data_IF_331283477843
#
_entry.id   IF_331283477843
#
_cell.length_a   1.000
_cell.length_b   1.000
_cell.length_c   1.000
_cell.angle_alpha   90.00
_cell.angle_beta   90.00
_cell.angle_gamma   90.00
#
_symmetry.space_group_name_H-M   'P 1'
#
loop_
_entity.id
_entity.type
_entity.pdbx_description
1 polymer ?
#
# COMPACT_ATOMS: atom_id res chain seq x y z
N UNK A 1 11.52 -34.00 20.63
CA UNK A 1 12.63 -33.51 20.67
C UNK A 1 12.57 -32.38 19.35
N UNK A 2 14.03 -31.62 19.66
CA UNK A 2 13.76 -30.32 18.57
C UNK A 2 13.29 -30.93 16.64
N UNK A 3 13.70 -31.73 16.44
CA UNK A 3 13.86 -32.60 15.04
C UNK A 3 11.91 -33.06 14.82
N UNK A 4 11.76 -33.30 15.94
CA UNK A 4 9.99 -34.34 15.79
C UNK A 4 9.24 -32.82 15.99
N UNK A 5 9.18 -31.68 16.75
CA UNK A 5 9.08 -30.38 17.25
C UNK A 5 9.01 -29.19 15.65
N UNK A 6 10.22 -29.55 14.62
CA UNK A 6 10.32 -28.29 13.51
C UNK A 6 10.60 -29.98 12.32
N UNK A 7 9.46 -30.96 12.42
CA UNK A 7 9.69 -31.34 11.15
C UNK A 7 8.71 -30.78 10.20
N UNK A 8 9.04 -30.46 8.86
CA UNK A 8 8.46 -29.55 7.69
C UNK A 8 7.41 -29.92 7.21
N UNK A 9 7.53 -30.98 7.40
CA UNK A 9 5.97 -31.64 6.60
C UNK A 9 4.50 -31.43 8.17
N UNK A 10 5.12 -31.84 9.30
CA UNK A 10 3.93 -32.09 10.45
C UNK A 10 3.77 -30.46 10.33
N UNK A 11 4.75 -29.17 10.09
CA UNK A 11 4.21 -28.05 10.54
C UNK A 11 3.16 -27.48 9.48
N UNK A 12 3.91 -27.80 8.36
CA UNK A 12 2.51 -27.65 7.14
C UNK A 12 1.53 -27.90 7.29
N UNK A 13 0.80 -28.74 8.15
CA UNK A 13 -0.52 -29.51 8.69
C UNK A 13 -1.14 -28.25 9.77
N UNK A 14 -0.25 -28.07 9.97
CA UNK A 14 -1.25 -26.86 11.34
C UNK A 14 -1.48 -25.97 10.49
N UNK A 15 -3.03 -25.27 10.30
CA UNK A 15 -3.57 -24.84 10.01
C UNK A 15 -3.57 -23.15 10.78
N UNK A 16 -3.51 -22.26 10.02
CA UNK A 16 -3.10 -20.66 10.67
C UNK A 16 -1.72 -20.86 11.86
N UNK A 17 -0.83 -21.63 11.35
CA UNK A 17 0.86 -21.51 11.56
C UNK A 17 1.56 -19.82 11.66
N UNK A 18 1.65 -19.17 12.41
CA UNK A 18 2.37 -18.38 12.51
C UNK A 18 3.53 -17.88 13.22
N UNK A 19 4.67 -18.24 12.14
CA UNK A 19 6.32 -17.49 12.15
C UNK A 19 6.88 -16.28 12.66
N UNK A 20 7.03 -15.73 14.11
CA UNK A 20 7.59 -14.25 13.50
C UNK A 20 9.15 -14.29 13.97
N UNK A 21 9.47 -13.84 13.14
CA UNK A 21 10.99 -13.60 13.15
C UNK A 21 11.82 -12.53 13.14
N UNK A 22 12.71 -12.36 14.25
CA UNK A 22 13.84 -10.90 14.29
C UNK A 22 14.80 -11.46 12.91
N UNK A 23 14.88 -10.06 12.04
CA UNK A 23 16.16 -10.53 11.34
C UNK A 23 17.32 -8.89 11.96
N UNK A 24 18.36 -9.47 11.30
CA UNK A 24 19.56 -8.26 11.44
C UNK A 24 19.76 -7.49 10.34
N UNK A 25 18.99 -7.98 9.14
CA UNK A 25 19.56 -7.30 8.14
C UNK A 25 18.59 -8.12 7.28
N UNK A 26 17.94 -7.32 5.81
CA UNK A 26 16.82 -7.01 4.86
C UNK A 26 17.84 -6.35 3.41
N UNK A 27 17.87 -7.37 2.62
CA UNK A 27 18.45 -6.88 1.52
C UNK A 27 16.98 -6.22 0.45
N UNK A 28 17.14 -5.06 -1.01
CA UNK A 28 16.70 -4.55 -1.61
C UNK A 28 15.54 -6.11 -2.45
N UNK A 29 16.29 -7.30 -2.59
CA UNK A 29 16.06 -8.37 -3.32
C UNK A 29 14.89 -9.27 -1.61
N UNK A 30 14.47 -8.68 -0.68
CA UNK A 30 14.41 -9.07 0.21
C UNK A 30 14.73 -10.72 0.40
N UNK A 31 16.47 -10.84 0.90
CA UNK A 31 16.77 -11.80 1.18
C UNK A 31 17.61 -11.25 3.23
N UNK A 32 17.08 -12.34 3.83
CA UNK A 32 17.38 -11.88 5.28
C UNK A 32 18.27 -12.30 5.71
N UNK A 33 18.92 -11.67 6.74
CA UNK A 33 20.26 -12.19 7.65
C UNK A 33 19.30 -12.36 9.22
N UNK A 34 19.14 -12.85 9.67
CA UNK A 34 18.84 -13.62 10.94
C UNK A 34 19.73 -13.96 12.56
N UNK A 35 21.00 -14.04 11.86
CA UNK A 35 21.51 -15.19 13.11
C UNK A 35 23.12 -14.15 12.99
N UNK A 36 23.43 -12.92 12.48
CA UNK A 36 24.41 -12.01 12.30
C UNK A 36 24.24 -10.41 11.79
N UNK A 37 25.15 -10.19 12.82
CA UNK A 37 24.92 -8.77 12.74
C UNK A 37 26.58 -7.99 12.76
N UNK A 38 26.98 -6.90 12.03
CA UNK A 38 28.36 -6.32 11.79
C UNK A 38 29.30 -7.93 11.63
N UNK A 39 28.92 -8.60 11.18
CA UNK A 39 30.22 -9.66 10.56
C UNK A 39 30.32 -11.05 11.82
N UNK A 40 29.51 -10.33 13.04
CA UNK A 40 29.82 -11.25 14.17
C UNK A 40 28.55 -12.11 14.47
N UNK A 41 28.45 -13.30 14.76
CA UNK A 41 27.37 -14.33 14.86
C UNK A 41 26.72 -14.22 16.23
N UNK A 42 25.50 -13.33 16.23
CA UNK A 42 24.91 -13.61 17.47
C UNK A 42 24.18 -14.55 18.00
N UNK A 43 23.96 -15.36 16.99
CA UNK A 43 22.89 -16.80 17.44
C UNK A 43 23.40 -18.06 16.20
N UNK A 44 22.44 -18.65 16.13
CA UNK A 44 22.64 -19.91 15.08
C UNK A 44 20.91 -19.56 14.41
N UNK A 45 20.66 -20.07 13.09
CA UNK A 45 19.62 -19.94 12.05
C UNK A 45 18.94 -21.22 13.50
N UNK A 46 19.30 -22.52 13.96
CA UNK A 46 18.43 -23.38 14.50
C UNK A 46 17.60 -23.46 14.05
N UNK A 47 16.05 -24.11 13.94
CA UNK A 47 14.82 -24.24 13.16
C UNK A 47 13.85 -22.91 12.82
N UNK A 48 14.74 -21.90 12.59
CA UNK A 48 14.12 -20.59 12.93
C UNK A 48 13.61 -20.31 11.17
N UNK A 49 14.43 -20.48 9.99
CA UNK A 49 14.00 -20.63 9.00
C UNK A 49 13.14 -22.16 8.19
N UNK A 50 13.07 -23.08 9.14
CA UNK A 50 12.22 -24.23 8.95
C UNK A 50 10.53 -23.42 9.28
N UNK A 51 10.63 -23.36 10.48
CA UNK A 51 9.37 -22.81 10.85
C UNK A 51 8.68 -21.82 10.15
N UNK A 52 9.94 -20.70 9.88
CA UNK A 52 9.27 -19.81 8.99
C UNK A 52 8.59 -20.02 7.64
N UNK A 53 9.28 -21.03 6.56
CA UNK A 53 8.91 -21.89 5.67
C UNK A 53 7.45 -22.64 5.94
N UNK A 54 7.60 -23.70 7.01
CA UNK A 54 6.53 -24.28 7.35
C UNK A 54 4.87 -22.88 7.43
N UNK A 55 5.42 -21.85 8.13
CA UNK A 55 4.09 -20.80 8.10
C UNK A 55 4.08 -20.17 7.01
N UNK A 56 4.71 -20.34 5.96
CA UNK A 56 4.81 -19.63 4.41
C UNK A 56 3.47 -20.42 3.73
N UNK A 57 3.47 -21.97 3.79
CA UNK A 57 3.16 -23.32 3.28
C UNK A 57 1.89 -23.71 4.13
N UNK A 58 1.46 -22.93 5.35
CA UNK A 58 0.55 -23.40 5.93
C UNK A 58 -0.89 -22.92 5.68
N UNK A 59 -2.08 -23.64 5.35
CA UNK A 59 -3.30 -23.18 5.21
C UNK A 59 -3.66 -21.54 6.09
N UNK A 60 -3.59 -20.81 5.75
CA UNK A 60 -3.93 -19.55 6.32
C UNK A 60 -3.03 -18.74 7.27
N UNK A 61 -1.45 -19.70 6.87
CA UNK A 61 -0.41 -19.46 7.77
C UNK A 61 0.29 -18.03 7.53
N UNK A 62 1.26 -17.42 8.57
CA UNK A 62 1.75 -16.22 8.29
C UNK A 62 3.30 -16.64 8.55
N UNK A 63 4.35 -15.78 7.82
CA UNK A 63 5.59 -15.98 7.80
C UNK A 63 5.90 -14.28 7.90
N UNK A 64 6.88 -13.87 9.42
CA UNK A 64 6.43 -12.36 9.39
C UNK A 64 8.38 -12.13 9.76
N UNK A 65 8.45 -11.72 8.83
CA UNK A 65 10.33 -10.91 9.42
C UNK A 65 10.02 -9.60 10.20
N UNK A 66 10.71 -9.37 11.10
CA UNK A 66 10.64 -8.26 11.86
C UNK A 66 11.78 -7.67 12.05
N UNK A 67 12.40 -6.53 11.93
CA UNK A 67 13.53 -5.44 12.29
C UNK A 67 13.09 -3.91 12.59
N UNK A 68 14.07 -3.20 13.21
CA UNK A 68 14.29 -2.38 13.70
C UNK A 68 14.46 -1.21 12.32
N UNK A 69 14.27 -0.54 11.93
CA UNK A 69 14.94 0.15 10.53
C UNK A 69 16.43 0.76 10.80
N UNK A 70 16.96 0.97 11.81
CA UNK A 70 18.36 1.07 12.39
C UNK A 70 18.65 0.23 13.48
N UNK A 71 20.33 0.20 13.10
CA UNK A 71 20.95 -0.60 14.55
C UNK A 71 21.41 0.28 15.36
N UNK A 72 21.55 0.00 16.49
CA UNK A 72 21.94 1.17 17.65
C UNK A 72 23.28 2.00 17.56
N UNK A 73 23.80 1.55 15.96
CA UNK A 73 24.92 2.69 15.60
C UNK A 73 24.68 3.43 14.50
N UNK A 74 23.26 3.49 14.53
CA UNK A 74 22.47 4.19 13.41
C UNK A 74 22.67 3.66 12.20
N UNK A 75 23.62 2.68 11.43
CA UNK A 75 23.06 2.00 10.40
C UNK A 75 21.58 1.48 9.91
N UNK A 76 21.46 1.48 8.71
CA UNK A 76 20.39 1.03 8.43
C UNK A 76 20.40 -0.56 8.06
N UNK A 77 19.46 -1.26 8.48
CA UNK A 77 19.00 -2.25 8.76
C UNK A 77 18.55 -2.91 6.87
N UNK A 78 17.21 -2.14 7.03
CA UNK A 78 17.34 -2.41 5.68
C UNK A 78 18.66 -1.84 3.93
N UNK A 79 19.37 -3.03 3.48
CA UNK A 79 20.12 -2.87 3.01
C UNK A 79 20.25 -2.47 1.32
N UNK A 80 21.08 -2.39 0.40
CA UNK A 80 20.92 -2.70 -0.75
C UNK A 80 21.05 -3.85 -1.07
N UNK A 81 22.41 -4.55 -0.53
CA UNK A 81 22.95 -6.02 -0.48
C UNK A 81 22.89 -6.16 0.80
N UNK A 82 23.22 -7.56 1.26
CA UNK A 82 23.69 -8.49 2.38
C UNK A 82 25.29 -8.20 2.04
N UNK A 83 26.09 -8.04 3.07
CA UNK A 83 27.34 -7.94 3.34
C UNK A 83 27.61 -9.35 3.02
N UNK A 84 29.61 -9.61 2.75
CA UNK A 84 29.59 -10.80 2.74
C UNK A 84 30.11 -11.51 3.58
N UNK A 85 29.63 -10.81 5.25
CA UNK A 85 29.55 -11.44 6.15
C UNK A 85 28.30 -11.82 7.05
N UNK A 86 27.29 -11.52 6.27
CA UNK A 86 25.59 -11.51 6.41
C UNK A 86 25.20 -12.90 5.87
N UNK A 87 25.03 -13.39 6.46
CA UNK A 87 24.57 -15.23 5.74
C UNK A 87 23.20 -14.94 5.34
N UNK A 88 22.29 -15.53 4.24
CA UNK A 88 21.46 -15.55 3.86
C UNK A 88 20.70 -16.46 4.77
N UNK A 89 19.73 -16.68 5.93
CA UNK A 89 19.15 -16.96 6.96
C UNK A 89 17.64 -17.23 5.95
N UNK A 90 16.80 -16.77 5.68
CA UNK A 90 15.92 -17.25 5.03
C UNK A 90 16.13 -16.48 3.73
N UNK A 91 15.97 -17.74 2.67
CA UNK A 91 16.23 -16.23 1.39
C UNK A 91 14.61 -16.29 0.64
N UNK A 92 14.70 -15.07 -0.34
CA UNK A 92 13.84 -14.38 -0.80
C UNK A 92 12.44 -14.73 -1.27
N UNK A 93 12.56 -15.99 -1.72
CA UNK A 93 11.32 -17.21 -1.86
C UNK A 93 10.15 -17.27 -0.86
N UNK A 94 11.30 -17.72 0.55
CA UNK A 94 10.35 -17.46 1.60
C UNK A 94 9.88 -16.39 2.47
N UNK A 95 10.37 -15.47 2.23
CA UNK A 95 10.12 -14.04 2.70
C UNK A 95 8.63 -13.59 1.85
N UNK A 96 7.61 -13.62 2.89
CA UNK A 96 6.28 -12.89 3.44
C UNK A 96 5.95 -11.76 3.57
N UNK A 97 6.15 -11.92 4.87
CA UNK A 97 5.75 -10.34 5.69
C UNK A 97 7.07 -9.64 6.08
N UNK A 98 7.44 -8.28 5.51
CA UNK A 98 8.38 -7.76 6.41
C UNK A 98 7.83 -6.48 7.31
N UNK A 99 8.11 -6.20 8.40
CA UNK A 99 7.79 -5.50 9.58
C UNK A 99 8.59 -4.40 9.88
N UNK A 100 8.21 -3.47 9.90
CA UNK A 100 9.10 -2.35 10.55
C UNK A 100 7.93 -1.22 11.55
N UNK A 101 8.71 -0.41 12.14
CA UNK A 101 8.57 0.89 12.88
C UNK A 101 7.64 1.82 11.60
N UNK A 102 7.98 1.56 10.50
CA UNK A 102 7.54 2.62 9.44
C UNK A 102 6.06 2.02 8.52
N UNK A 103 6.07 0.83 9.11
CA UNK A 103 4.71 -0.35 8.37
C UNK A 103 5.32 -2.05 7.87
N UNK A 104 4.50 -2.38 7.27
CA UNK A 104 4.39 -3.54 6.46
C UNK A 104 4.26 -3.57 5.15
N UNK A 105 4.81 -4.75 4.92
CA UNK A 105 4.82 -5.22 3.19
C UNK A 105 4.81 -6.46 3.04
N UNK A 106 4.25 -7.07 2.16
CA UNK A 106 4.09 -8.24 1.53
C UNK A 106 5.14 -8.83 0.25
N UNK A 107 6.07 -9.47 0.62
CA UNK A 107 6.74 -9.41 -0.67
C UNK A 107 6.62 -10.81 -1.15
N UNK A 108 5.94 -11.92 -0.89
CA UNK A 108 5.54 -12.85 -1.55
C UNK A 108 4.75 -13.03 -3.20
N UNK A 109 5.51 -13.57 -4.00
CA UNK A 109 4.82 -12.96 -5.57
C UNK A 109 5.33 -11.50 -5.81
N UNK A 110 5.85 -11.39 -5.78
CA UNK A 110 6.26 -9.90 -5.77
C UNK A 110 7.37 -9.78 -6.64
N UNK A 111 7.65 -9.20 -7.86
CA UNK A 111 8.64 -8.66 -8.64
C UNK A 111 9.60 -7.95 -7.99
N UNK A 112 11.03 -8.06 -8.59
CA UNK A 112 12.65 -7.55 -7.75
C UNK A 112 12.20 -5.91 -7.72
N UNK A 113 11.82 -4.97 -8.42
CA UNK A 113 11.28 -4.05 -8.06
C UNK A 113 9.91 -3.38 -7.50
N UNK A 114 9.23 -3.90 -7.52
CA UNK A 114 8.04 -4.31 -6.08
C UNK A 114 8.59 -4.32 -4.55
N UNK A 115 9.51 -5.61 -4.63
CA UNK A 115 10.14 -5.86 -3.31
C UNK A 115 11.44 -4.88 -3.05
N UNK A 116 12.18 -4.36 -4.25
CA UNK A 116 12.92 -2.89 -3.80
C UNK A 116 11.83 -2.20 -3.14
N UNK A 117 11.10 -1.39 -3.97
CA UNK A 117 10.78 -0.06 -3.73
C UNK A 117 9.62 -0.25 -2.45
N UNK A 118 9.04 -1.63 -1.82
CA UNK A 118 8.14 -1.84 -0.71
C UNK A 118 9.57 -1.85 0.88
N UNK A 119 10.30 -1.90 0.47
CA UNK A 119 11.41 -2.27 1.77
C UNK A 119 12.08 -1.14 1.86
N UNK A 120 12.30 -0.53 1.01
CA UNK A 120 12.69 1.38 1.21
C UNK A 120 11.58 2.16 1.90
N UNK A 121 10.35 2.19 1.36
CA UNK A 121 9.60 2.57 1.71
C UNK A 121 8.97 1.67 3.58
N UNK A 122 9.48 0.46 3.85
CA UNK A 122 9.86 0.17 5.23
C UNK A 122 11.01 0.88 6.13
N UNK A 123 12.01 1.33 5.12
CA UNK A 123 13.10 2.02 5.52
C UNK A 123 13.01 3.33 6.25
N UNK A 124 14.29 3.61 7.19
CA UNK A 124 13.95 5.04 8.22
C UNK A 124 14.29 6.29 7.22
N UNK A 125 13.08 6.87 7.18
CA UNK A 125 13.27 8.26 5.82
C UNK A 125 14.22 8.57 6.14
N UNK A 126 15.77 8.79 6.90
CA UNK A 126 16.32 9.24 6.37
C UNK A 126 18.04 8.49 5.47
N UNK A 127 17.57 7.50 5.36
CA UNK A 127 18.38 6.31 4.65
C UNK A 127 17.48 6.18 2.91
N UNK A 128 16.26 6.35 2.65
CA UNK A 128 14.84 5.97 1.49
C UNK A 128 15.81 6.95 0.28
N UNK A 129 16.42 7.63 0.14
CA UNK A 129 17.31 8.63 -0.76
C UNK A 129 18.15 7.47 -1.64
N UNK A 130 19.20 7.55 -0.20
CA UNK A 130 20.32 6.92 -1.46
C UNK A 130 19.85 5.66 -1.19
N UNK A 131 19.19 4.55 -0.88
CA UNK A 131 18.85 2.98 -0.76
C UNK A 131 17.88 3.01 -2.25
N UNK A 132 17.39 4.33 -2.48
CA UNK A 132 16.58 4.59 -3.97
C UNK A 132 17.47 4.62 -5.01
N UNK A 133 18.33 5.31 -4.52
CA UNK A 133 19.73 5.77 -5.89
C UNK A 133 20.46 4.42 -5.69
N UNK A 134 21.24 3.53 -4.82
CA UNK A 134 21.83 2.55 -5.25
C UNK A 134 20.94 1.24 -5.58
N UNK A 135 19.77 0.98 -5.15
CA UNK A 135 18.51 0.50 -6.42
C UNK A 135 18.82 0.82 -7.79
N UNK A 136 18.49 2.46 -8.38
CA UNK A 136 18.91 2.17 -9.94
C UNK A 136 19.68 2.41 -10.04
N UNK A 137 21.17 2.49 -9.10
CA UNK A 137 22.38 1.75 -9.89
C UNK A 137 22.71 0.19 -10.26
N UNK A 138 21.60 -0.87 -9.16
CA UNK A 138 22.13 -2.13 -9.08
C UNK A 138 20.48 -2.37 -10.43
N UNK A 139 19.97 -1.59 -10.71
CA UNK A 139 19.13 -1.74 -12.07
C UNK A 139 17.86 -2.85 -11.33
N UNK A 140 17.78 -2.39 -9.99
CA UNK A 140 16.31 -2.99 -9.45
C UNK A 140 15.10 -2.39 -9.72
N UNK A 141 15.45 -1.03 -9.60
CA UNK A 141 14.18 0.00 -10.06
C UNK A 141 14.55 0.99 -11.57
N UNK A 142 13.80 1.56 -12.17
CA UNK A 142 14.27 2.40 -13.69
C UNK A 142 14.69 3.97 -12.74
N UNK A 143 15.29 4.15 -13.29
CA UNK A 143 15.93 6.18 -12.81
C UNK A 143 15.00 6.65 -12.84
N UNK A 144 13.68 6.16 -13.52
CA UNK A 144 12.57 7.52 -13.25
C UNK A 144 11.90 7.27 -12.00
N UNK A 145 12.19 6.08 -11.25
CA UNK A 145 11.33 5.86 -10.04
C UNK A 145 11.24 6.76 -8.98
N UNK A 146 10.25 6.98 -8.38
CA UNK A 146 9.60 8.23 -7.40
C UNK A 146 9.13 7.46 -6.02
N UNK A 147 10.12 8.23 -4.67
CA UNK A 147 9.22 7.84 -3.57
C UNK A 147 8.84 9.16 -3.36
N UNK A 148 7.28 8.84 -3.21
CA UNK A 148 6.85 10.21 -2.73
C UNK A 148 6.57 10.02 -0.45
N UNK A 149 6.64 8.69 -0.01
CA UNK A 149 6.26 8.66 1.37
C UNK A 149 7.29 9.18 1.73
N UNK A 150 7.02 10.16 2.94
CA UNK A 150 7.44 10.73 3.65
C UNK A 150 7.92 9.90 5.17
N UNK A 151 6.54 9.49 5.31
CA UNK A 151 6.01 9.24 6.63
C UNK A 151 5.98 7.50 6.71
N UNK A 152 5.54 7.42 8.08
CA UNK A 152 5.09 5.78 8.46
C UNK A 152 3.87 5.19 7.71
N UNK A 153 3.72 4.36 7.41
CA UNK A 153 2.42 4.12 6.62
C UNK A 153 1.23 4.53 7.66
N UNK A 154 0.03 4.86 7.42
CA UNK A 154 -0.85 5.78 8.81
C UNK A 154 -1.63 4.87 9.37
N UNK A 155 -1.27 3.65 9.46
CA UNK A 155 -2.32 2.50 9.86
C UNK A 155 -3.58 3.03 10.91
N UNK A 156 -3.61 3.80 11.23
CA UNK A 156 -5.04 4.08 11.98
C UNK A 156 -6.18 4.95 11.25
N UNK A 157 -5.59 5.04 9.93
CA UNK A 157 -6.56 5.43 8.72
C UNK A 157 -7.48 3.95 8.19
N UNK A 158 -6.44 2.67 8.85
CA UNK A 158 -7.54 1.71 7.85
C UNK A 158 -8.65 1.67 8.47
N UNK A 159 -10.16 0.94 7.70
CA UNK A 159 -11.02 0.91 8.44
C UNK A 159 -12.02 0.19 7.87
N UNK A 160 -12.37 -1.31 8.59
CA UNK A 160 -13.20 -2.25 8.32
C UNK A 160 -14.51 -1.64 7.76
N UNK A 161 -15.09 -2.27 6.85
CA UNK A 161 -16.75 -1.48 6.37
C UNK A 161 -17.43 -2.26 5.93
N UNK A 162 -18.66 -2.39 6.42
CA UNK A 162 -20.01 -3.48 6.32
C UNK A 162 -20.98 -2.73 5.23
N UNK A 163 -20.76 -2.73 4.05
CA UNK A 163 -21.74 -2.01 2.71
C UNK A 163 -23.24 -2.58 2.95
N UNK A 164 -24.07 -1.54 2.42
CA UNK A 164 -25.83 -2.20 2.33
C UNK A 164 -26.06 -3.32 2.04
N UNK A 165 -25.20 -4.50 1.30
CA UNK A 165 -25.52 -5.66 1.03
C UNK A 165 -24.86 -6.88 2.09
N UNK A 166 -24.48 -6.22 3.27
CA UNK A 166 -23.70 -7.29 4.18
C UNK A 166 -21.96 -7.56 3.24
N UNK A 167 -21.65 -6.83 2.47
CA UNK A 167 -20.22 -7.11 1.63
C UNK A 167 -19.37 -6.33 2.89
N UNK A 168 -18.52 -6.79 3.27
CA UNK A 168 -17.02 -5.82 3.86
C UNK A 168 -15.88 -5.73 2.87
N UNK A 169 -15.33 -4.20 3.62
CA UNK A 169 -14.01 -4.00 2.44
C UNK A 169 -13.41 -3.41 3.73
N UNK A 170 -11.81 -3.42 3.17
CA UNK A 170 -11.47 -2.81 4.04
C UNK A 170 -10.90 -1.27 3.12
N UNK A 171 -11.33 -0.12 3.62
CA UNK A 171 -10.73 1.18 3.37
C UNK A 171 -9.22 1.79 3.78
N UNK A 172 -8.51 1.58 2.81
CA UNK A 172 -7.09 1.89 3.59
C UNK A 172 -6.23 2.66 2.98
N UNK A 173 -5.11 3.42 3.14
CA UNK A 173 -4.37 4.13 2.73
C UNK A 173 -3.60 3.19 1.29
N UNK A 174 -3.56 4.13 0.10
CA UNK A 174 -2.33 3.15 -1.12
C UNK A 174 -1.08 3.11 -0.28
N UNK A 175 -0.11 2.41 -0.71
CA UNK A 175 1.00 1.80 -0.82
C UNK A 175 1.63 1.90 -2.06
N UNK A 176 2.69 2.53 -2.59
CA UNK A 176 3.52 2.46 -3.56
C UNK A 176 3.49 1.06 -4.82
N UNK A 177 3.24 -0.32 -3.89
CA UNK A 177 3.38 -1.53 -4.32
C UNK A 177 1.64 -1.84 -4.66
N UNK A 178 0.82 -0.72 -4.53
CA UNK A 178 -0.64 -1.16 -5.21
C UNK A 178 -0.50 -0.88 -6.71
N UNK A 179 0.20 -0.39 -7.09
CA UNK A 179 0.42 0.46 -8.95
C UNK A 179 -0.66 -0.52 -9.71
N UNK A 180 0.04 -1.88 -9.36
CA UNK A 180 -0.93 -3.02 -10.59
C UNK A 180 -2.26 -3.50 -9.58
N UNK A 181 -2.42 -3.54 -8.69
CA UNK A 181 -3.92 -3.68 -8.50
C UNK A 181 -4.54 -2.60 -8.51
N UNK A 182 -4.16 -1.71 -8.66
CA UNK A 182 -4.92 0.12 -9.69
C UNK A 182 -4.97 -0.41 -10.61
N UNK A 183 -4.39 -0.28 -10.79
CA UNK A 183 -4.69 -0.73 -12.73
C UNK A 183 -5.57 -2.04 -13.04
N UNK A 184 -5.66 -2.90 -12.26
CA UNK A 184 -6.58 -3.90 -12.43
C UNK A 184 -8.00 -3.69 -12.55
N UNK A 185 -8.68 -2.57 -11.13
CA UNK A 185 -9.59 -1.55 -11.23
C UNK A 185 -9.34 -1.34 -12.66
N UNK A 186 -8.71 0.05 -13.26
CA UNK A 186 -8.88 0.50 -14.12
C UNK A 186 -9.63 -0.16 -15.44
N UNK A 187 -9.08 -1.12 -15.41
CA UNK A 187 -9.12 -2.41 -16.70
C UNK A 187 -10.72 -2.87 -16.55
N UNK A 188 -11.32 -3.23 -15.26
CA UNK A 188 -12.28 -3.60 -15.20
C UNK A 188 -13.82 -2.02 -15.22
N UNK A 189 -13.02 -1.20 -15.35
CA UNK A 189 -14.11 -0.07 -15.26
C UNK A 189 -14.68 0.69 -16.88
N UNK A 190 -15.82 0.63 -17.09
CA UNK A 190 -16.16 0.76 -18.56
C UNK A 190 -16.00 2.28 -18.94
N UNK A 191 -15.71 2.39 -20.20
CA UNK A 191 -14.87 3.93 -20.62
C UNK A 191 -15.77 5.29 -20.64
N UNK A 192 -16.83 5.18 -20.00
CA UNK A 192 -17.65 6.27 -19.60
C UNK A 192 -17.32 7.08 -18.18
N UNK A 193 -16.80 5.30 -17.08
CA UNK A 193 -16.52 6.07 -15.62
C UNK A 193 -14.83 6.17 -15.77
N UNK A 194 -14.18 5.70 -16.90
CA UNK A 194 -12.46 6.34 -17.20
C UNK A 194 -12.83 7.37 -17.70
N UNK A 195 -13.63 8.05 -18.60
CA UNK A 195 -13.85 9.44 -19.24
C UNK A 195 -14.37 10.38 -18.07
N UNK A 196 -14.80 9.74 -16.77
CA UNK A 196 -15.83 10.70 -15.91
C UNK A 196 -14.27 11.08 -15.37
N UNK A 197 -13.80 9.97 -14.96
CA UNK A 197 -12.55 10.25 -13.87
C UNK A 197 -11.25 11.34 -14.51
N UNK A 198 -10.97 10.98 -15.67
CA UNK A 198 -9.70 11.30 -16.22
C UNK A 198 -10.13 12.73 -17.35
N UNK A 199 -11.57 12.97 -17.56
CA UNK A 199 -12.00 13.40 -18.52
C UNK A 199 -11.36 13.29 -19.75
N UNK A 200 -10.94 12.37 -20.21
CA UNK A 200 -10.23 11.91 -21.03
C UNK A 200 -10.77 10.58 -21.32
N UNK A 201 -10.98 10.07 -22.90
CA UNK A 201 -10.62 8.71 -23.58
C UNK A 201 -9.13 8.12 -22.87
N UNK A 202 -9.26 7.18 -22.20
CA UNK A 202 -8.07 6.58 -21.81
C UNK A 202 -8.34 5.09 -22.33
N UNK A 203 -7.14 4.12 -22.90
CA UNK A 203 -7.44 3.34 -23.46
C UNK A 203 -6.38 2.15 -22.55
N UNK A 204 -5.83 2.73 -21.72
CA UNK A 204 -4.43 2.11 -21.22
C UNK A 204 -4.07 3.24 -19.70
N UNK A 205 -3.77 2.76 -18.77
CA UNK A 205 -3.09 3.37 -17.26
C UNK A 205 -1.71 2.82 -17.43
N UNK A 206 -0.58 3.91 -18.08
CA UNK A 206 0.77 3.20 -17.90
C UNK A 206 1.21 2.85 -16.31
N UNK A 207 2.17 1.94 -16.30
CA UNK A 207 2.60 1.52 -14.59
C UNK A 207 3.02 2.72 -13.83
N UNK A 208 3.78 3.92 -14.55
CA UNK A 208 4.31 5.30 -13.73
C UNK A 208 3.01 6.24 -13.47
N UNK A 209 1.89 6.29 -14.23
CA UNK A 209 0.60 6.63 -13.69
C UNK A 209 0.11 6.04 -12.64
N UNK A 210 -0.18 5.25 -12.49
CA UNK A 210 -0.61 4.43 -11.55
C UNK A 210 0.50 4.07 -10.32
N UNK A 211 1.54 4.34 -10.27
CA UNK A 211 2.56 4.51 -9.49
C UNK A 211 2.32 5.78 -8.93
N UNK A 212 2.19 6.88 -9.62
CA UNK A 212 2.08 8.05 -9.04
C UNK A 212 0.78 8.49 -8.60
N UNK A 213 -0.39 7.85 -8.84
CA UNK A 213 -1.53 7.43 -7.93
C UNK A 213 -1.87 7.00 -6.68
N UNK A 214 -0.43 6.14 -6.41
CA UNK A 214 -0.47 5.34 -5.45
C UNK A 214 0.85 5.67 -4.34
N UNK A 215 2.00 6.10 -4.93
CA UNK A 215 3.21 6.63 -4.07
C UNK A 215 2.66 8.09 -3.18
N UNK A 216 1.98 8.43 -2.51
CA UNK A 216 1.40 9.84 -2.13
C UNK A 216 2.25 9.92 -0.52
N UNK A 217 2.17 11.33 -0.52
CA UNK A 217 3.01 12.01 1.18
C UNK A 217 2.02 11.43 2.14
N UNK A 218 0.80 11.14 1.85
CA UNK A 218 -0.01 11.18 3.04
C UNK A 218 -0.41 12.40 4.13
N UNK A 219 -0.05 13.34 3.39
CA UNK A 219 0.05 14.62 3.81
C UNK A 219 -0.96 15.81 2.54
N UNK A 220 -0.08 16.12 1.78
CA UNK A 220 -0.94 16.74 0.67
C UNK A 220 -1.40 15.68 -0.39
N UNK A 221 -0.82 14.77 -0.58
CA UNK A 221 -1.23 14.03 -1.71
C UNK A 221 -2.09 12.51 -0.77
N UNK A 222 -3.26 12.32 -0.82
CA UNK A 222 -3.85 11.07 -0.44
C UNK A 222 -4.69 10.29 -0.86
N UNK A 223 -4.14 9.19 -1.25
CA UNK A 223 -4.92 8.22 -1.92
C UNK A 223 -5.40 6.62 -1.28
N UNK A 224 -6.64 7.07 -0.89
CA UNK A 224 -7.65 5.67 -0.18
C UNK A 224 -7.66 4.91 -0.89
N UNK A 225 -7.81 3.30 -0.82
CA UNK A 225 -8.12 2.06 -2.02
C UNK A 225 -9.40 1.37 -0.60
N UNK A 226 -10.10 1.28 -1.50
CA UNK A 226 -11.25 0.18 -0.88
C UNK A 226 -10.54 -1.41 -1.46
N UNK A 227 -10.59 -1.98 -0.51
CA UNK A 227 -10.21 -3.34 -1.20
C UNK A 227 -10.84 -4.46 -0.32
N UNK A 228 -10.73 -5.72 -1.35
CA UNK A 228 -11.46 -7.04 -0.82
C UNK A 228 -10.57 -8.14 -0.60
N UNK A 229 -10.82 -9.59 0.39
CA UNK A 229 -9.84 -10.11 0.29
C UNK A 229 -8.54 -9.96 1.42
N UNK A 230 -8.04 -11.31 1.57
CA UNK A 230 -6.99 -11.49 2.74
C UNK A 230 -5.88 -10.80 2.15
N UNK A 231 -4.91 -9.97 3.31
CA UNK A 231 -3.54 -9.14 2.94
C UNK A 231 -2.89 -10.19 2.05
N UNK A 232 -1.99 -9.47 0.84
CA UNK A 232 -1.28 -10.09 -0.15
C UNK A 232 -2.01 -10.27 -1.15
N UNK A 233 -3.11 -10.97 -1.19
CA UNK A 233 -4.23 -11.27 -1.93
C UNK A 233 -5.02 -10.12 -2.65
N UNK A 234 -5.00 -8.66 -1.76
CA UNK A 234 -6.15 -8.10 -2.10
C UNK A 234 -6.66 -7.68 -3.13
N UNK A 235 -7.77 -7.83 -3.79
CA UNK A 235 -8.00 -6.85 -4.95
C UNK A 235 -8.43 -5.58 -4.57
N UNK A 236 -8.47 -4.27 -5.44
CA UNK A 236 -9.24 -2.84 -5.03
C UNK A 236 -10.21 -2.63 -5.59
N UNK A 237 -11.37 -2.51 -5.22
CA UNK A 237 -12.82 -2.70 -5.89
C UNK A 237 -13.18 -0.90 -5.61
N UNK A 238 -12.34 0.06 -4.84
CA UNK A 238 -12.72 1.28 -5.45
C UNK A 238 -11.35 1.95 -4.79
N UNK A 239 -11.59 3.30 -5.01
CA UNK A 239 -10.50 4.50 -4.89
C UNK A 239 -11.38 5.71 -4.63
N UNK A 240 -10.64 6.49 -3.73
CA UNK A 240 -10.85 7.95 -3.97
C UNK A 240 -9.52 8.76 -3.42
N UNK A 241 -9.09 10.06 -4.06
CA UNK A 241 -7.78 10.04 -4.27
C UNK A 241 -8.17 11.80 -3.54
N UNK A 242 -7.26 12.76 -3.23
CA UNK A 242 -7.34 13.76 -3.18
C UNK A 242 -5.60 14.61 -3.32
N UNK A 243 -5.70 15.76 -3.94
CA UNK A 243 -4.72 17.03 -4.00
C UNK A 243 -5.07 18.17 -3.34
N UNK A 244 -4.29 18.28 -2.82
CA UNK A 244 -3.91 19.88 -1.88
C UNK A 244 -3.72 20.95 -2.25
N UNK A 245 -4.17 21.69 -2.64
CA UNK A 245 -3.68 23.33 -3.14
C UNK A 245 -3.37 23.78 -1.71
N UNK A 246 -1.30 24.03 -1.94
CA UNK A 246 -1.21 24.39 0.17
C UNK A 246 -1.61 26.17 -0.45
N UNK A 247 -2.16 26.82 -1.46
CA UNK A 247 -2.46 28.04 -1.91
C UNK A 247 -3.63 28.60 -1.35
N UNK A 248 -4.45 27.86 -1.69
CA UNK A 248 -6.03 28.11 -1.52
C UNK A 248 -6.31 26.96 -0.17
N UNK A 249 -5.77 26.19 -0.07
CA UNK A 249 -6.41 24.73 1.03
C UNK A 249 -7.21 24.04 1.10
N UNK A 250 -7.85 24.27 -0.33
CA UNK A 250 -8.94 23.23 -0.87
C UNK A 250 -8.14 22.14 -1.57
N UNK A 251 -8.96 20.82 -1.74
CA UNK A 251 -8.29 20.11 -2.18
C UNK A 251 -8.88 19.38 -3.23
N UNK A 252 -8.84 18.58 -4.49
CA UNK A 252 -9.18 18.26 -5.50
C UNK A 252 -9.68 16.89 -5.27
N UNK A 253 -10.73 16.18 -5.72
CA UNK A 253 -10.71 14.99 -4.64
C UNK A 253 -11.56 13.81 -6.33
N UNK A 254 -11.35 12.89 -6.53
CA UNK A 254 -11.78 12.09 -7.84
C UNK A 254 -11.38 10.59 -7.06
N UNK A 255 -12.52 10.25 -7.54
CA UNK A 255 -13.35 8.56 -7.27
C UNK A 255 -13.48 7.70 -8.47
N UNK A 256 -12.61 5.73 -7.96
CA UNK A 256 -13.03 5.54 -9.07
C UNK A 256 -13.63 3.84 -7.99
N UNK A 257 -14.62 3.24 -8.83
CA UNK A 257 -15.43 2.60 -7.84
C UNK A 257 -15.70 1.07 -9.14
N UNK A 258 -15.58 0.20 -8.49
CA UNK A 258 -15.71 -1.28 -9.42
C UNK A 258 -17.12 -1.15 -10.00
N UNK A 259 -17.14 -1.25 -11.00
CA UNK A 259 -18.85 -1.67 -11.87
C UNK A 259 -19.77 -2.86 -10.69
N UNK A 260 -19.06 -3.68 -10.06
CA UNK A 260 -19.86 -4.67 -9.40
C UNK A 260 -20.01 -4.20 -8.00
N UNK A 261 -19.26 -3.16 -7.57
CA UNK A 261 -19.85 -2.58 -6.31
C UNK A 261 -20.13 -1.18 -6.62
N UNK A 262 -20.92 -1.18 -7.39
CA UNK A 262 -21.36 0.28 -7.19
C UNK A 262 -23.16 -0.22 -6.69
N UNK A 263 -23.71 0.87 -6.02
CA UNK A 263 -25.33 0.87 -5.58
C UNK A 263 -25.62 -0.06 -4.33
N UNK A 264 -24.24 0.04 -3.88
CA UNK A 264 -23.92 -0.87 -2.54
C UNK A 264 -23.44 0.19 -1.19
N UNK A 265 -23.50 1.02 -1.90
CA UNK A 265 -23.33 2.17 -0.85
C UNK A 265 -21.35 2.43 -0.83
N UNK A 266 -20.45 1.91 -1.29
CA UNK A 266 -19.30 2.01 -1.66
C UNK A 266 -18.56 3.39 -1.97
N UNK A 267 -19.30 4.13 -2.82
CA UNK A 267 -18.96 5.30 -2.77
C UNK A 267 -19.03 6.55 -1.52
N UNK A 268 -20.90 5.94 -0.99
CA UNK A 268 -20.92 7.02 0.07
C UNK A 268 -19.66 6.64 1.42
N UNK A 269 -19.08 5.39 1.47
CA UNK A 269 -18.23 5.06 2.19
C UNK A 269 -17.21 5.83 1.94
N UNK A 270 -16.50 5.73 0.57
CA UNK A 270 -15.48 6.37 0.61
C UNK A 270 -15.39 7.59 0.63
N UNK A 271 -16.62 8.45 0.21
CA UNK A 271 -16.52 9.74 0.65
C UNK A 271 -16.54 10.22 2.12
N UNK A 272 -16.87 9.65 2.89
CA UNK A 272 -17.25 10.03 4.45
C UNK A 272 -15.80 9.30 5.06
N UNK A 273 -15.03 8.74 4.33
CA UNK A 273 -13.74 8.48 4.55
C UNK A 273 -12.38 9.56 4.18
N UNK A 274 -12.81 9.68 3.08
CA UNK A 274 -11.81 10.98 2.73
C UNK A 274 -12.32 12.40 3.33
N UNK A 275 -13.52 13.15 3.92
CA UNK A 275 -13.86 13.52 4.33
C UNK A 275 -13.44 13.71 5.45
N UNK A 276 -13.24 12.99 6.51
CA UNK A 276 -12.39 12.46 7.70
C UNK A 276 -10.99 13.05 7.81
N UNK A 277 -10.48 12.20 6.85
CA UNK A 277 -9.37 12.23 6.48
C UNK A 277 -8.61 13.73 6.21
N UNK A 278 -9.68 14.42 5.33
CA UNK A 278 -8.90 15.81 4.72
C UNK A 278 -9.43 16.87 6.09
N UNK A 279 -10.60 16.60 7.00
CA UNK A 279 -10.75 17.36 7.84
C UNK A 279 -9.38 17.43 9.00
N UNK A 280 -8.72 16.21 9.55
CA UNK A 280 -8.22 15.81 10.09
C UNK A 280 -6.36 16.63 9.84
N UNK A 281 -6.49 16.80 8.71
CA UNK A 281 -5.48 17.45 8.26
C UNK A 281 -5.13 19.13 7.89
N UNK A 282 -6.50 19.66 7.69
CA UNK A 282 -7.32 20.83 7.71
C UNK A 282 -7.35 21.46 6.42
N UNK A 283 -8.11 20.17 5.75
CA UNK A 283 -8.23 20.60 4.44
C UNK A 283 -9.74 21.61 4.63
N UNK A 284 -9.90 22.97 3.83
CA UNK A 284 -10.69 23.80 4.15
C UNK A 284 -12.01 22.72 2.80
N UNK A 285 -11.55 23.04 1.63
CA UNK A 285 -13.09 22.12 1.13
C UNK A 285 -12.06 21.00 0.26
N UNK A 286 -13.30 20.24 -0.27
CA UNK A 286 -12.96 19.09 -1.27
C UNK A 286 -13.91 19.72 -2.55
N UNK A 287 -13.03 19.80 -3.72
CA UNK A 287 -13.29 20.34 -4.42
C UNK A 287 -13.17 19.05 -5.69
N UNK A 288 -14.37 18.97 -6.56
CA UNK A 288 -14.28 18.19 -7.37
C UNK A 288 -15.38 18.73 -8.95
N UNK A 289 -14.34 18.79 -10.42
CA UNK A 289 -15.16 19.02 -11.43
C UNK A 289 -16.32 17.62 -12.19
N UNK A 290 -17.21 17.48 -12.32
CA UNK A 290 -17.93 16.51 -12.16
C UNK A 290 -18.83 17.29 -13.66
N UNK A 291 -18.96 16.20 -14.55
CA UNK A 291 -19.53 16.32 -15.94
C UNK A 291 -21.49 16.51 -15.69
N UNK A 292 -21.84 17.55 -15.89
CA UNK A 292 -23.70 17.44 -15.71
C UNK A 292 -24.28 16.34 -15.60
N UNK A 293 -23.91 15.29 -16.52
CA UNK A 293 -24.46 14.44 -17.37
C UNK A 293 -24.67 13.31 -15.71
N UNK A 294 -23.56 13.13 -14.99
CA UNK A 294 -22.98 11.81 -13.81
C UNK A 294 -23.77 12.42 -12.76
N UNK A 295 -25.15 12.14 -12.86
CA UNK A 295 -25.94 12.38 -11.98
C UNK A 295 -25.79 11.21 -9.99
N UNK A 296 -25.24 10.46 -10.62
CA UNK A 296 -24.31 9.36 -9.44
C UNK A 296 -23.75 10.61 -8.80
N UNK A 297 -22.72 10.95 -9.35
CA UNK A 297 -21.87 11.44 -8.91
C UNK A 297 -21.90 13.08 -7.99
N UNK A 298 -22.49 13.78 -8.77
CA UNK A 298 -24.05 14.72 -8.01
C UNK A 298 -24.65 14.10 -6.96
N UNK A 299 -25.16 13.11 -6.65
CA UNK A 299 -26.29 13.07 -5.69
C UNK A 299 -25.00 12.15 -4.65
N UNK A 300 -23.60 11.47 -5.04
CA UNK A 300 -22.90 11.00 -4.24
C UNK A 300 -22.58 12.64 -3.24
N UNK A 301 -22.42 13.73 -3.55
CA UNK A 301 -21.72 14.48 -2.69
C UNK A 301 -23.04 15.75 -1.99
N UNK A 302 -24.43 15.60 -3.20
CA UNK A 302 -25.58 16.18 -2.09
C UNK A 302 -25.84 15.84 -0.50
N UNK A 303 -25.76 14.11 -1.16
CA UNK A 303 -25.79 13.20 0.30
C UNK A 303 -25.16 13.24 1.31
N UNK A 304 -24.47 14.35 1.40
CA UNK A 304 -22.69 14.15 2.61
C UNK A 304 -23.37 14.82 3.84
N UNK A 305 -24.57 15.38 3.11
CA UNK A 305 -25.03 16.40 4.74
C UNK A 305 -23.91 17.79 5.19
N UNK A 306 -23.13 18.18 4.14
CA UNK A 306 -22.15 19.12 4.26
C UNK A 306 -22.73 20.28 3.39
N UNK A 307 -22.29 21.35 3.81
CA UNK A 307 -22.66 22.34 2.99
C UNK A 307 -21.97 22.36 1.50
N UNK A 308 -22.35 22.38 0.71
CA UNK A 308 -22.20 22.00 -1.17
C UNK A 308 -22.83 23.49 -1.97
N UNK A 309 -21.42 24.26 -2.43
CA UNK A 309 -21.52 24.99 -3.35
C UNK A 309 -21.66 24.18 -4.84
N UNK A 310 -22.68 24.89 -5.60
CA UNK A 310 -22.45 23.86 -6.97
C UNK A 310 -22.78 25.06 -8.33
N UNK A 311 -21.80 25.16 -8.92
CA UNK A 311 -21.72 25.80 -9.88
C UNK A 311 -21.74 25.21 -11.54
N UNK A 312 -22.54 25.31 -12.19
CA UNK A 312 -22.45 24.83 -13.70
C UNK A 312 -22.19 25.55 -14.91
N UNK A 313 -21.07 25.15 -15.56
CA UNK A 313 -21.10 26.19 -16.82
C UNK A 313 -20.22 24.84 -18.08
N UNK A 314 -20.37 25.00 -18.95
CA UNK A 314 -20.18 24.48 -20.12
C UNK A 314 -20.35 22.98 -20.33
N UNK A 315 -21.46 22.23 -19.33
CA UNK A 315 -21.81 20.77 -19.25
C UNK A 315 -20.84 20.43 -18.50
N UNK A 316 -19.88 21.11 -17.39
CA UNK A 316 -19.02 20.53 -16.04
C UNK A 316 -20.03 21.54 -14.81
N UNK A 317 -20.24 20.74 -13.90
CA UNK A 317 -20.40 21.42 -12.69
C UNK A 317 -18.95 21.21 -11.55
N UNK A 318 -18.89 22.13 -11.03
CA UNK A 318 -17.47 22.47 -10.12
C UNK A 318 -18.45 22.26 -8.94
N UNK A 319 -17.93 21.54 -7.81
CA UNK A 319 -18.54 21.17 -6.87
C UNK A 319 -17.52 21.62 -5.51
N UNK A 320 -17.84 22.52 -4.91
CA UNK A 320 -17.23 22.81 -3.39
C UNK A 320 -17.86 22.62 -2.19
N UNK A 321 -17.76 21.33 -1.57
CA UNK A 321 -17.67 20.80 -0.35
C UNK A 321 -16.65 21.10 0.54
N UNK A 322 -17.66 21.96 1.77
CA UNK A 322 -17.11 22.69 3.28
C UNK A 322 -16.74 21.56 4.01
N UNK A 323 -15.69 21.56 4.68
CA UNK A 323 -15.72 21.20 5.21
C UNK A 323 -15.60 21.03 6.89
#
# INVERSE_FOLDING_TARGET
>A
PLEELAHPVALTRLDRLVSVTQAFAVDLTGQVCADSESGELYGGVASQSIMHWAAAHSLGGRAVVCLSTLAPDGRSRIRPALTEQEAVTIPRSDVHYVVTEYGTAYLYGRSLRERAVALIELAHPSVRADLLMEAIERGLVPPGQQLRSRGAYPREEERAVELRDGRTVLVRPARTGDAAILQDLFYRMPPEDVYTRFFRHLTSLPLSTAEHMTSVSFEDEVTLLAVEGDWGSERVVGTVSYYRDPTSGRADVAFMVDPAWKGVGLGTVLRDVVVDVARRRGVVALTADVLAENTAMLRLFRTSGLDLEAHTSHGVTELVLRL
#
